data_IF_700716278010
#
_entry.id   IF_700716278010
#
_cell.length_a   1.000
_cell.length_b   1.000
_cell.length_c   1.000
_cell.angle_alpha   90.00
_cell.angle_beta   90.00
_cell.angle_gamma   90.00
#
_symmetry.space_group_name_H-M   'P 1'
#
loop_
_entity.id
_entity.type
_entity.pdbx_description
1 polymer ?
#
# COMPACT_ATOMS: atom_id res chain seq x y z
N UNK A 1 -13.89 -6.18 -13.23
CA UNK A 1 -13.29 -5.89 -11.70
C UNK A 1 -14.65 -6.12 -10.95
N UNK A 2 -14.48 -7.01 -9.76
CA UNK A 2 -15.33 -7.31 -8.66
C UNK A 2 -15.64 -5.75 -8.00
N UNK A 3 -17.16 -5.70 -8.10
CA UNK A 3 -17.00 -3.92 -7.17
C UNK A 3 -16.47 -4.15 -6.04
N UNK A 4 -16.43 -5.00 -5.27
CA UNK A 4 -16.11 -5.38 -3.86
C UNK A 4 -14.90 -5.18 -3.67
N UNK A 5 -13.78 -5.45 -4.26
CA UNK A 5 -12.36 -4.92 -4.05
C UNK A 5 -12.39 -3.34 -4.56
N UNK A 6 -12.65 -2.56 -5.78
CA UNK A 6 -12.80 -1.07 -5.73
C UNK A 6 -12.84 -1.16 -4.55
N UNK A 7 -14.18 -1.10 -3.83
CA UNK A 7 -14.65 -0.26 -2.65
C UNK A 7 -13.69 -0.44 -1.51
N UNK A 8 -13.26 -1.74 -1.09
CA UNK A 8 -12.27 -1.80 0.04
C UNK A 8 -11.01 -1.35 -0.41
N UNK A 9 -10.50 -1.16 -1.32
CA UNK A 9 -9.44 -0.40 -1.42
C UNK A 9 -9.69 1.15 -1.79
N UNK A 10 -10.89 1.68 -2.31
CA UNK A 10 -11.35 3.23 -1.98
C UNK A 10 -11.65 3.68 -0.16
N UNK A 11 -12.28 2.73 0.45
CA UNK A 11 -12.51 2.73 1.35
C UNK A 11 -11.28 3.24 2.56
N UNK A 12 -10.28 2.08 2.59
CA UNK A 12 -8.98 2.16 2.83
C UNK A 12 -8.25 3.47 2.49
N UNK A 13 -7.88 3.80 1.30
CA UNK A 13 -7.17 5.04 1.11
C UNK A 13 -8.13 5.97 1.86
N UNK A 14 -9.06 6.57 1.71
CA UNK A 14 -10.05 7.35 2.71
C UNK A 14 -10.14 7.33 4.17
N UNK A 15 -9.24 6.32 4.85
CA UNK A 15 -9.88 6.22 6.17
C UNK A 15 -8.43 6.95 6.92
N UNK A 16 -7.06 7.13 6.67
CA UNK A 16 -6.16 7.30 7.20
C UNK A 16 -5.29 8.39 6.17
N UNK A 17 -4.46 9.09 6.80
CA UNK A 17 -3.35 10.43 6.12
C UNK A 17 -2.38 9.17 5.53
N UNK A 18 -2.32 8.07 5.83
CA UNK A 18 -1.10 7.76 5.35
C UNK A 18 -0.93 5.87 5.25
N UNK A 19 -1.64 5.26 3.92
CA UNK A 19 -2.21 3.80 3.63
C UNK A 19 -1.23 3.60 2.76
N UNK A 20 -0.90 2.48 3.43
CA UNK A 20 0.67 1.15 2.64
C UNK A 20 -0.11 -0.14 2.72
N UNK A 21 -0.44 -0.45 1.49
CA UNK A 21 -0.88 -1.91 0.91
C UNK A 21 0.55 -2.48 0.58
N UNK A 22 0.77 -3.58 1.79
CA UNK A 22 2.14 -4.34 1.17
C UNK A 22 1.87 -5.95 1.38
N UNK A 23 2.51 -6.97 1.05
CA UNK A 23 3.14 -7.88 1.38
C UNK A 23 3.92 -8.07 2.65
N UNK A 24 4.01 -9.13 3.79
CA UNK A 24 5.02 -9.16 4.51
C UNK A 24 5.96 -10.45 4.42
N UNK A 25 5.77 -11.05 2.93
CA UNK A 25 6.31 -11.78 2.17
C UNK A 25 7.63 -11.24 1.10
N UNK A 26 7.24 -9.91 0.98
CA UNK A 26 8.11 -9.16 0.12
C UNK A 26 9.08 -8.41 0.76
N UNK A 27 10.14 -8.39 -0.02
CA UNK A 27 11.36 -7.99 0.55
C UNK A 27 11.43 -6.49 0.61
N UNK A 28 11.15 -6.18 -0.21
CA UNK A 28 10.38 -4.29 -0.32
C UNK A 28 9.59 -3.55 0.66
N UNK A 29 8.58 -4.26 0.82
CA UNK A 29 7.04 -3.98 1.60
C UNK A 29 7.94 -3.93 3.37
N UNK A 30 8.96 -5.28 3.52
CA UNK A 30 10.05 -5.65 4.61
C UNK A 30 10.60 -4.51 4.82
N UNK A 31 11.31 -4.07 3.99
CA UNK A 31 12.47 -2.64 4.49
C UNK A 31 11.40 -1.60 4.57
N UNK A 32 10.14 -0.87 3.67
CA UNK A 32 9.32 0.10 4.26
C UNK A 32 8.96 -0.22 6.10
N UNK A 33 8.18 -0.97 6.01
CA UNK A 33 7.66 -1.29 7.52
C UNK A 33 8.66 -1.13 8.04
N UNK A 34 10.18 -1.81 8.18
CA UNK A 34 11.14 -1.66 9.09
C UNK A 34 11.57 0.37 8.78
N UNK A 35 11.79 0.76 8.15
CA UNK A 35 11.79 2.45 7.96
C UNK A 35 10.96 3.23 9.16
N UNK A 36 9.55 2.68 8.76
CA UNK A 36 8.48 3.61 9.04
C UNK A 36 8.37 2.90 10.40
N UNK A 37 8.92 1.71 11.13
CA UNK A 37 8.84 1.57 12.37
C UNK A 37 10.33 2.33 13.21
N UNK A 38 11.02 2.84 12.34
CA UNK A 38 11.66 3.91 12.88
C UNK A 38 11.39 4.53 13.37
N UNK A 39 10.69 5.69 12.72
CA UNK A 39 10.65 7.13 12.34
C UNK A 39 9.43 7.48 13.47
N UNK A 40 8.87 6.76 14.68
CA UNK A 40 8.33 6.74 15.60
C UNK A 40 7.28 7.42 15.52
N UNK A 41 6.58 7.25 14.01
CA UNK A 41 5.25 7.90 14.03
C UNK A 41 4.11 7.55 14.62
N UNK A 42 3.17 8.95 14.81
CA UNK A 42 2.04 8.43 15.93
C UNK A 42 1.11 7.13 15.47
N UNK A 43 0.75 6.68 16.75
CA UNK A 43 0.21 5.03 16.41
C UNK A 43 -1.17 5.77 15.52
N UNK A 44 -1.70 6.67 14.89
CA UNK A 44 -3.10 6.82 14.27
C UNK A 44 -2.49 7.21 13.03
N UNK A 45 -0.90 7.61 12.42
CA UNK A 45 -1.00 8.61 11.74
C UNK A 45 -0.62 7.55 10.20
N UNK A 46 -0.42 6.18 10.44
CA UNK A 46 -0.60 5.38 9.25
C UNK A 46 -1.18 3.88 9.54
N UNK A 47 -1.30 3.13 8.52
CA UNK A 47 -2.17 1.70 9.13
C UNK A 47 -1.47 0.86 7.69
N UNK A 48 -0.95 0.05 7.90
CA UNK A 48 -0.75 -1.22 7.24
C UNK A 48 -1.19 -2.52 6.37
N UNK A 49 -2.04 -2.25 5.60
CA UNK A 49 -2.97 -3.67 4.90
C UNK A 49 -2.12 -4.61 4.54
N UNK A 50 -1.70 -5.49 5.15
CA UNK A 50 -1.27 -6.87 4.66
C UNK A 50 -2.54 -7.70 3.64
N UNK A 51 -1.93 -7.35 1.93
CA UNK A 51 -2.93 -7.56 1.02
C UNK A 51 -2.80 -9.22 1.19
N UNK A 52 -1.52 -9.89 1.62
CA UNK A 52 -1.52 -11.39 0.98
C UNK A 52 -2.18 -12.40 2.00
N UNK A 53 -2.82 -11.80 2.94
CA UNK A 53 -4.03 -12.91 3.94
C UNK A 53 -5.31 -12.84 3.07
N UNK A 54 -5.54 -11.72 2.40
CA UNK A 54 -7.11 -11.92 1.48
C UNK A 54 -6.98 -12.20 0.48
N UNK A 55 -8.01 -12.95 -0.33
CA UNK A 55 -8.65 -14.08 -1.01
C UNK A 55 -8.83 -13.48 -2.15
N UNK A 56 -8.89 -11.29 -1.76
CA UNK A 56 -8.95 -11.16 -3.27
C UNK A 56 -7.37 -10.61 -3.46
N UNK A 57 -6.37 -10.75 -3.31
CA UNK A 57 -5.28 -10.33 -3.35
C UNK A 57 -4.77 -10.14 -4.47
N UNK A 58 -4.87 -10.97 -5.75
CA UNK A 58 -4.62 -9.97 -6.94
C UNK A 58 -5.44 -9.90 -7.70
N UNK A 59 -6.65 -9.46 -7.46
CA UNK A 59 -7.81 -8.70 -7.93
C UNK A 59 -7.03 -7.47 -7.54
N UNK A 60 -6.83 -6.84 -5.97
CA UNK A 60 -6.05 -5.74 -5.33
C UNK A 60 -5.24 -5.12 -6.32
N UNK A 61 -3.71 -6.31 -6.49
CA UNK A 61 -2.85 -5.69 -7.10
C UNK A 61 -3.14 -5.37 -9.08
N UNK A 62 -4.28 -6.18 -9.80
CA UNK A 62 -4.64 -5.36 -10.89
C UNK A 62 -5.56 -3.99 -10.45
N UNK A 63 -6.04 -3.96 -9.59
CA UNK A 63 -6.86 -2.67 -9.37
C UNK A 63 -5.51 -1.73 -9.06
N UNK A 64 -4.52 -1.76 -8.40
CA UNK A 64 -3.18 -0.78 -8.48
C UNK A 64 -2.63 -0.32 -9.71
N UNK A 65 -2.80 -1.80 -10.71
CA UNK A 65 -1.91 -1.12 -11.91
C UNK A 65 -2.84 -0.20 -12.46
N UNK A 66 -4.09 0.09 -12.64
CA UNK A 66 -5.07 0.71 -12.91
C UNK A 66 -4.75 2.25 -12.26
N UNK A 67 -5.04 2.26 -11.23
CA UNK A 67 -4.79 3.25 -10.03
C UNK A 67 -4.43 3.83 -10.02
N UNK A 68 -2.49 3.54 -9.66
CA UNK A 68 -1.35 4.20 -9.53
C UNK A 68 -1.46 4.24 -10.73
N UNK A 69 -1.60 4.06 -12.38
CA UNK A 69 -0.64 3.49 -13.12
C UNK A 69 0.85 3.20 -13.33
N UNK A 70 0.60 2.01 -12.94
CA UNK A 70 2.00 0.99 -12.96
C UNK A 70 1.77 -0.47 -13.57
N UNK A 71 3.16 -0.64 -14.16
CA UNK A 71 2.70 -1.68 -14.71
C UNK A 71 3.63 -3.00 -14.15
N UNK A 72 4.34 -2.20 -12.82
CA UNK A 72 4.78 -3.12 -11.47
C UNK A 72 3.33 -3.87 -10.90
N UNK A 73 3.81 -5.19 -10.66
CA UNK A 73 3.12 -5.79 -9.24
C UNK A 73 3.74 -5.90 -8.03
N UNK A 74 5.07 -4.63 -8.09
CA UNK A 74 5.70 -4.79 -6.94
C UNK A 74 4.58 -4.13 -5.55
N UNK A 75 4.79 -4.70 -4.46
CA UNK A 75 4.31 -3.80 -3.18
C UNK A 75 5.81 -3.01 -2.82
N UNK A 76 5.51 -2.22 -1.69
CA UNK A 76 3.93 -1.76 -1.19
C UNK A 76 3.32 -0.80 -2.27
N UNK A 77 2.55 -0.88 -2.42
CA UNK A 77 1.59 0.81 -2.61
C UNK A 77 1.18 2.00 -1.44
N UNK A 78 1.97 2.98 -1.54
CA UNK A 78 2.21 3.69 -0.36
C UNK A 78 0.66 5.25 -1.12
N UNK A 79 0.26 5.73 -0.12
CA UNK A 79 -0.65 6.76 -0.14
C UNK A 79 -0.40 7.72 0.97
N UNK A 80 -0.30 8.90 0.37
CA UNK A 80 -0.64 10.23 1.60
C UNK A 80 -1.41 11.07 1.20
N UNK A 81 -2.50 11.42 2.19
CA UNK A 81 -3.15 12.59 2.05
C UNK A 81 -4.24 11.88 0.73
N UNK A 82 -4.76 10.62 0.48
CA UNK A 82 -5.45 10.56 -0.59
C UNK A 82 -4.83 9.48 -1.93
N UNK A 83 -3.68 10.11 -2.00
CA UNK A 83 -2.96 10.29 -3.60
C UNK A 83 -1.48 9.29 -3.22
N UNK A 84 -1.69 9.04 -4.64
CA UNK A 84 -0.71 7.94 -4.39
C UNK A 84 0.57 8.07 -4.56
N UNK A 85 1.74 7.91 -3.85
CA UNK A 85 2.86 8.50 -3.26
C UNK A 85 3.52 7.69 -4.37
N UNK A 86 3.95 6.21 -4.43
CA UNK A 86 4.48 5.92 -5.13
C UNK A 86 4.68 4.14 -4.32
N UNK A 87 6.06 3.27 -5.20
CA UNK A 87 6.52 2.21 -4.28
C UNK A 87 7.84 2.37 -3.66
N UNK A 88 8.32 1.05 -3.15
CA UNK A 88 9.59 1.12 -2.58
C UNK A 88 10.93 2.13 -3.12
N UNK A 89 10.66 1.93 -4.58
CA UNK A 89 11.48 2.74 -5.24
C UNK A 89 11.98 4.21 -5.06
N UNK A 90 10.78 4.65 -4.63
CA UNK A 90 10.85 6.14 -4.10
C UNK A 90 10.86 6.76 -2.78
N UNK A 91 11.20 5.56 -1.93
CA UNK A 91 11.48 6.06 -0.44
C UNK A 91 13.20 5.82 -0.74
N UNK A 92 13.65 5.27 -1.38
CA UNK A 92 14.99 5.35 -1.40
C UNK A 92 16.01 6.85 -1.94
N UNK A 93 15.35 7.61 -2.02
CA UNK A 93 15.91 9.13 -2.41
C UNK A 93 16.19 9.79 -1.48
N UNK A 94 17.10 9.22 -0.54
CA UNK A 94 18.10 9.86 0.01
C UNK A 94 19.52 9.80 0.05
#
# INVERSE_FOLDING_TARGET
>A
MSGSTKRFVDMKINSRRIIIFGKLNDPDSKQVKQILDQYFLPKDSYEWINIEKRQDCKQIENYFRILCFTDRRQTPYIFIDQLYFGSFKYIHLS
#
